data_IF_694637019973
#
_entry.id   IF_694637019973
#
_cell.length_a   1.000
_cell.length_b   1.000
_cell.length_c   1.000
_cell.angle_alpha   90.00
_cell.angle_beta   90.00
_cell.angle_gamma   90.00
#
_symmetry.space_group_name_H-M   'P 1'
#
loop_
_entity.id
_entity.type
_entity.pdbx_description
1 polymer ?
#
# COMPACT_ATOMS: atom_id res chain seq x y z
N UNK A 1 -4.57 22.81 21.20
CA UNK A 1 -4.18 22.55 19.55
C UNK A 1 -3.13 21.04 19.55
N UNK A 2 -3.51 20.02 18.97
CA UNK A 2 -2.42 19.49 19.03
C UNK A 2 -1.76 19.94 18.32
N UNK A 3 -0.32 19.35 18.37
CA UNK A 3 0.56 19.77 17.54
C UNK A 3 0.55 18.80 16.16
N UNK A 4 0.99 19.29 15.33
CA UNK A 4 1.18 18.60 13.93
C UNK A 4 1.81 17.13 14.17
N UNK A 5 1.34 16.13 13.98
CA UNK A 5 2.35 14.84 13.24
C UNK A 5 3.04 14.42 12.07
N UNK A 6 4.39 14.33 12.02
CA UNK A 6 4.88 13.84 10.57
C UNK A 6 5.51 12.96 10.61
N UNK A 7 4.91 11.62 9.72
CA UNK A 7 5.37 10.27 9.95
C UNK A 7 5.80 9.97 8.20
N UNK A 8 7.42 9.46 9.41
CA UNK A 8 8.02 8.51 7.56
C UNK A 8 7.35 7.22 7.62
N UNK A 9 6.88 6.86 6.54
CA UNK A 9 7.01 5.26 6.07
C UNK A 9 7.31 5.24 4.65
N UNK A 10 7.76 3.83 4.81
CA UNK A 10 8.81 3.55 3.48
C UNK A 10 8.08 2.20 3.07
N UNK A 11 7.72 2.13 1.75
CA UNK A 11 6.70 0.72 1.39
C UNK A 11 8.16 0.17 1.16
N UNK A 12 8.75 -1.01 1.77
CA UNK A 12 9.41 -1.67 1.31
C UNK A 12 9.53 -2.67 0.63
N UNK A 13 9.67 -3.04 -0.63
CA UNK A 13 9.40 -3.75 -1.96
C UNK A 13 10.85 -4.51 -2.58
N UNK A 14 10.17 -5.40 -3.23
CA UNK A 14 11.45 -5.92 -3.94
C UNK A 14 11.53 -5.32 -4.72
N UNK A 15 13.04 -5.21 -5.81
CA UNK A 15 13.51 -4.73 -6.55
C UNK A 15 12.36 -5.20 -7.98
N UNK A 16 12.28 -4.07 -8.84
CA UNK A 16 11.45 -4.12 -9.98
C UNK A 16 10.54 -4.70 -10.49
N UNK A 17 9.32 -5.07 -8.83
CA UNK A 17 8.10 -6.02 -8.57
C UNK A 17 7.29 -5.42 -9.79
N UNK A 18 7.09 -4.31 -10.33
CA UNK A 18 6.26 -3.67 -11.21
C UNK A 18 6.59 -4.21 -12.77
N UNK A 19 7.87 -4.88 -13.17
CA UNK A 19 8.34 -4.90 -14.46
C UNK A 19 7.82 -6.42 -15.02
N UNK A 20 6.97 -7.10 -14.33
CA UNK A 20 6.36 -8.19 -14.54
C UNK A 20 7.91 -9.31 -14.70
N UNK A 21 7.78 -9.55 -13.90
CA UNK A 21 9.50 -10.89 -13.84
C UNK A 21 9.12 -11.30 -12.69
N UNK A 22 8.51 -12.79 -13.02
CA UNK A 22 9.01 -14.27 -11.42
C UNK A 22 9.88 -14.06 -10.40
N UNK A 23 10.87 -13.53 -10.82
CA UNK A 23 11.99 -13.34 -9.69
C UNK A 23 12.26 -12.65 -9.87
N UNK A 24 12.15 -12.00 -8.34
CA UNK A 24 12.15 -10.78 -7.75
C UNK A 24 13.43 -10.38 -7.06
N UNK A 25 14.51 -9.85 -7.02
CA UNK A 25 15.79 -9.74 -6.15
C UNK A 25 15.41 -8.61 -4.82
N UNK A 26 16.16 -8.68 -4.20
CA UNK A 26 15.72 -7.60 -2.70
C UNK A 26 17.47 -6.99 -2.62
N UNK A 27 18.15 -6.44 -3.58
CA UNK A 27 19.50 -5.79 -3.28
C UNK A 27 19.26 -4.50 -2.88
N UNK A 28 17.86 -3.86 -3.18
CA UNK A 28 17.70 -2.85 -2.55
C UNK A 28 18.00 -3.15 -1.04
N UNK A 29 17.71 -3.76 -0.31
CA UNK A 29 17.73 -4.10 1.35
C UNK A 29 19.20 -3.55 1.78
N UNK A 30 20.58 -3.48 0.78
CA UNK A 30 21.40 -3.27 1.16
C UNK A 30 21.61 -1.99 0.93
N UNK A 31 21.06 -0.74 0.90
CA UNK A 31 20.88 0.68 0.75
C UNK A 31 19.98 1.11 2.23
N UNK A 32 19.14 0.26 2.79
CA UNK A 32 18.18 0.76 3.76
C UNK A 32 18.56 1.50 4.95
N UNK A 33 19.57 0.71 5.71
CA UNK A 33 20.35 0.95 6.87
C UNK A 33 21.04 2.85 6.61
N UNK A 34 20.90 3.23 5.74
CA UNK A 34 21.92 4.50 4.83
C UNK A 34 20.50 5.40 5.43
N UNK A 35 19.33 5.09 5.17
CA UNK A 35 18.12 5.78 5.16
C UNK A 35 17.87 5.54 6.93
N UNK A 36 17.79 4.70 7.74
CA UNK A 36 17.64 4.80 8.90
C UNK A 36 18.31 5.13 9.94
N UNK A 37 19.67 5.41 9.69
CA UNK A 37 20.89 6.60 10.47
C UNK A 37 20.33 7.96 10.02
N UNK A 38 19.87 8.33 8.88
CA UNK A 38 19.44 9.57 8.67
C UNK A 38 18.54 10.00 9.69
N UNK A 39 17.12 9.09 10.06
CA UNK A 39 16.28 9.38 10.40
C UNK A 39 16.20 9.19 11.54
N UNK A 40 17.16 8.36 12.44
CA UNK A 40 17.46 8.37 13.60
C UNK A 40 18.74 9.80 14.16
N UNK A 41 19.33 10.03 13.42
CA UNK A 41 20.03 11.37 13.50
C UNK A 41 19.06 12.60 13.38
N UNK A 42 17.75 12.64 12.92
CA UNK A 42 16.99 13.44 13.76
C UNK A 42 15.76 12.98 14.37
N UNK A 43 16.30 12.08 14.78
CA UNK A 43 15.36 11.52 16.04
C UNK A 43 13.83 11.45 14.75
N UNK A 44 13.52 10.69 14.28
CA UNK A 44 12.79 10.42 13.58
C UNK A 44 12.73 8.86 13.65
N UNK A 45 11.82 8.06 13.88
CA UNK A 45 11.05 6.16 13.65
C UNK A 45 10.42 6.21 12.50
N UNK A 46 11.09 5.87 11.44
CA UNK A 46 10.18 5.34 10.64
C UNK A 46 9.29 4.05 10.52
N UNK A 47 8.17 3.81 9.91
CA UNK A 47 7.66 2.56 9.81
C UNK A 47 8.03 2.15 8.29
N UNK A 48 8.72 1.05 8.39
CA UNK A 48 8.75 0.28 7.12
C UNK A 48 7.41 -0.63 7.17
N UNK A 49 6.73 -0.36 5.91
CA UNK A 49 5.74 -0.99 5.29
C UNK A 49 6.16 -2.38 4.44
N UNK A 50 6.36 -3.76 4.63
CA UNK A 50 7.12 -4.47 4.37
C UNK A 50 6.33 -5.53 3.18
N UNK A 51 6.95 -5.62 2.09
CA UNK A 51 5.82 -6.85 1.55
C UNK A 51 6.35 -8.23 1.36
N UNK A 52 6.01 -8.87 0.37
CA UNK A 52 6.27 -10.90 0.75
C UNK A 52 7.78 -10.47 0.37
N UNK A 53 8.50 -9.92 -0.96
CA UNK A 53 10.05 -10.31 -0.97
C UNK A 53 10.67 -10.21 0.10
N UNK A 54 10.84 -8.49 0.64
CA UNK A 54 11.33 -8.36 1.71
C UNK A 54 11.52 -9.22 3.02
N UNK A 55 10.08 -9.30 3.20
CA UNK A 55 9.67 -10.38 4.43
C UNK A 55 10.29 -11.61 4.41
N UNK A 56 10.89 -12.38 3.13
CA UNK A 56 11.57 -13.56 2.81
C UNK A 56 13.22 -13.04 2.84
N UNK A 57 13.07 -12.22 2.60
CA UNK A 57 15.02 -11.42 2.83
C UNK A 57 15.71 -11.97 4.18
N UNK A 58 16.77 -12.96 4.25
CA UNK A 58 16.99 -12.50 5.37
C UNK A 58 17.97 -11.34 5.82
N UNK A 59 18.58 -10.65 4.87
CA UNK A 59 19.17 -9.28 5.04
C UNK A 59 18.43 -8.12 5.48
N UNK A 60 17.44 -8.27 5.46
CA UNK A 60 16.12 -7.63 5.59
C UNK A 60 15.55 -7.90 7.27
N UNK A 61 15.04 -9.03 6.97
CA UNK A 61 14.83 -8.95 8.42
C UNK A 61 15.94 -8.63 9.63
N UNK A 62 17.27 -9.65 9.41
CA UNK A 62 18.55 -9.17 10.06
C UNK A 62 18.15 -7.32 10.26
N UNK A 63 18.11 -6.38 9.16
CA UNK A 63 18.09 -5.13 9.61
C UNK A 63 16.75 -4.81 9.97
N UNK A 64 15.46 -4.75 9.89
CA UNK A 64 14.17 -4.51 10.38
C UNK A 64 14.08 -4.91 11.89
N UNK A 65 14.82 -6.71 12.02
CA UNK A 65 15.09 -6.31 13.74
C UNK A 65 15.56 -5.84 14.56
N UNK A 66 16.91 -5.23 13.71
CA UNK A 66 17.27 -4.18 15.10
C UNK A 66 16.76 -3.15 15.13
N UNK A 67 15.89 -2.63 14.12
CA UNK A 67 15.07 -1.52 14.30
C UNK A 67 14.28 -1.58 15.56
N UNK A 68 13.93 -2.67 15.23
CA UNK A 68 12.72 -3.26 16.24
C UNK A 68 13.23 -3.48 17.48
N UNK A 69 14.41 -3.82 17.62
CA UNK A 69 15.25 -3.96 19.20
C UNK A 69 15.41 -2.83 19.76
N UNK A 70 15.69 -2.17 18.61
CA UNK A 70 16.39 -0.71 19.35
C UNK A 70 15.24 0.47 19.36
N UNK A 71 14.28 -0.01 19.33
CA UNK A 71 12.71 0.88 19.39
C UNK A 71 13.39 2.50 18.51
N UNK A 72 13.82 1.90 17.43
CA UNK A 72 14.02 2.97 15.80
C UNK A 72 13.24 3.21 15.03
N UNK A 73 12.10 2.62 15.41
CA UNK A 73 10.94 2.10 13.93
C UNK A 73 9.91 1.49 14.07
N UNK A 74 9.15 1.20 12.79
CA UNK A 74 8.30 -0.03 13.29
C UNK A 74 8.40 -0.98 12.01
N UNK A 75 7.82 -1.89 12.44
CA UNK A 75 7.54 -2.84 10.92
C UNK A 75 6.24 -2.70 10.65
N UNK A 76 5.37 -2.45 9.45
CA UNK A 76 3.57 -2.76 9.08
C UNK A 76 3.45 -3.77 7.65
N UNK A 77 2.57 -4.05 7.05
CA UNK A 77 2.56 -4.66 6.19
C UNK A 77 2.36 -4.00 4.94
N UNK A 78 2.78 -4.52 3.88
CA UNK A 78 2.29 -3.88 2.49
C UNK A 78 2.28 -4.91 1.36
N UNK A 79 1.14 -5.34 1.50
CA UNK A 79 0.33 -6.68 0.62
C UNK A 79 0.36 -6.17 -1.19
N UNK A 80 0.93 -6.74 -1.84
CA UNK A 80 0.85 -7.00 -3.49
C UNK A 80 0.01 -7.98 -3.91
N UNK A 81 -0.80 -7.77 -4.52
CA UNK A 81 -1.81 -9.37 -4.15
C UNK A 81 -1.86 -10.27 -5.13
N UNK A 82 -1.02 -9.86 -6.21
CA UNK A 82 -0.58 -10.52 -7.50
C UNK A 82 0.68 -11.61 -6.75
N UNK A 83 0.88 -11.29 -6.30
CA UNK A 83 2.71 -11.86 -5.75
C UNK A 83 2.59 -12.23 -4.13
N UNK A 84 1.97 -12.53 -4.04
CA UNK A 84 1.62 -12.58 -1.94
C UNK A 84 1.04 -13.99 -1.92
N UNK A 85 0.91 -14.87 -1.61
CA UNK A 85 0.39 -16.19 -1.24
C UNK A 85 -0.53 -16.33 -0.64
N UNK A 86 -1.53 -16.82 -0.51
CA UNK A 86 -1.47 -18.06 -1.36
C UNK A 86 -1.75 -17.56 -2.84
N UNK A 87 -1.01 -18.69 -3.84
CA UNK A 87 -1.03 -18.29 -5.30
C UNK A 87 -2.64 -18.77 -5.50
N UNK A 88 -3.12 -17.76 -6.38
CA UNK A 88 -4.69 -17.39 -7.01
C UNK A 88 -4.90 -16.65 -8.15
N UNK A 89 -4.45 -17.42 -9.42
CA UNK A 89 -5.35 -16.90 -10.97
C UNK A 89 -6.21 -16.64 -10.56
N UNK A 90 -6.55 -14.82 -10.05
CA UNK A 90 -7.26 -13.87 -10.49
C UNK A 90 -7.71 -13.91 -12.08
N UNK A 91 -7.01 -13.60 -12.92
CA UNK A 91 -6.81 -13.57 -14.60
C UNK A 91 -6.05 -14.62 -15.17
N UNK A 92 -6.07 -14.28 -16.80
CA UNK A 92 -4.95 -15.02 -17.58
C UNK A 92 -3.68 -14.97 -16.95
N UNK A 93 -3.36 -13.69 -16.61
CA UNK A 93 -1.77 -13.26 -16.06
C UNK A 93 -1.83 -12.62 -15.06
N UNK A 94 -1.57 -12.94 -13.80
CA UNK A 94 -1.44 -11.57 -13.10
C UNK A 94 -0.26 -10.94 -12.54
N UNK A 95 0.62 -11.27 -13.14
CA UNK A 95 1.57 -10.27 -13.33
C UNK A 95 1.91 -9.12 -14.68
N UNK A 96 0.92 -9.46 -15.32
CA UNK A 96 0.62 -8.58 -16.51
C UNK A 96 -0.99 -7.86 -15.85
N UNK A 97 -1.55 -8.42 -15.11
CA UNK A 97 -3.09 -6.96 -14.92
C UNK A 97 -2.39 -6.84 -13.50
N UNK A 98 -1.28 -7.56 -12.90
CA UNK A 98 -1.90 -6.70 -11.20
C UNK A 98 -2.67 -6.78 -10.55
N UNK A 99 -3.73 -7.91 -10.41
CA UNK A 99 -5.14 -7.15 -9.50
C UNK A 99 -4.49 -6.68 -8.70
N UNK A 100 -5.96 -5.61 -8.04
CA UNK A 100 -5.73 -5.31 -6.41
C UNK A 100 -6.48 -6.45 -5.64
N UNK A 101 -6.25 -6.27 -4.59
CA UNK A 101 -6.65 -6.95 -3.23
C UNK A 101 -8.21 -6.65 -3.33
N UNK A 102 -8.99 -5.68 -3.60
CA UNK A 102 -10.28 -5.47 -3.48
C UNK A 102 -10.87 -6.53 -4.60
N UNK A 103 -10.03 -7.06 -5.90
CA UNK A 103 -10.78 -7.49 -6.70
C UNK A 103 -10.86 -9.26 -6.44
N UNK A 104 -10.34 -9.69 -5.18
CA UNK A 104 -10.52 -11.10 -5.18
C UNK A 104 -11.67 -11.17 -4.50
N UNK A 105 -11.49 -12.82 -4.13
CA UNK A 105 -13.19 -12.99 -3.19
C UNK A 105 -12.59 -13.06 -1.95
N UNK A 106 -13.68 -12.85 -1.37
CA UNK A 106 -13.41 -12.48 0.40
C UNK A 106 -12.33 -13.35 0.79
N UNK A 107 -13.00 -14.58 0.99
CA UNK A 107 -11.96 -16.11 1.37
C UNK A 107 -10.19 -15.86 0.50
N UNK A 108 -9.93 -15.34 0.02
CA UNK A 108 -8.60 -15.02 -1.10
C UNK A 108 -8.17 -13.91 -0.28
N UNK A 109 -8.88 -13.09 0.27
CA UNK A 109 -8.43 -11.63 0.35
C UNK A 109 -7.77 -11.98 1.82
N UNK A 110 -8.84 -12.57 2.60
CA UNK A 110 -8.78 -13.07 3.83
C UNK A 110 -7.57 -13.70 3.82
N UNK A 111 -7.24 -15.27 3.38
CA UNK A 111 -5.97 -15.89 3.50
C UNK A 111 -4.99 -15.10 2.88
N UNK A 112 -4.56 -14.19 1.72
CA UNK A 112 -3.75 -13.83 1.87
C UNK A 112 -3.18 -12.81 2.54
N UNK A 113 -4.25 -11.51 3.54
CA UNK A 113 -4.11 -10.94 4.34
C UNK A 113 -3.22 -11.49 5.80
N UNK A 114 -3.73 -12.46 6.06
CA UNK A 114 -3.41 -13.72 7.41
C UNK A 114 -2.19 -13.96 6.72
N UNK A 115 -1.66 -14.77 5.98
CA UNK A 115 -0.69 -15.32 5.41
C UNK A 115 0.65 -14.28 5.48
N UNK A 116 0.37 -12.87 4.55
CA UNK A 116 1.25 -12.22 5.20
C UNK A 116 1.43 -11.81 6.44
N UNK A 117 0.21 -11.36 7.54
CA UNK A 117 0.57 -11.31 8.76
C UNK A 117 1.34 -12.03 9.87
N UNK A 118 1.20 -13.70 9.46
CA UNK A 118 1.95 -14.91 9.84
C UNK A 118 3.20 -14.56 9.69
N UNK A 119 3.38 -14.17 8.42
CA UNK A 119 4.89 -14.45 7.77
C UNK A 119 5.74 -13.06 8.95
N UNK A 120 5.56 -12.15 8.76
CA UNK A 120 5.86 -11.10 9.28
C UNK A 120 5.94 -11.08 10.89
N UNK A 121 4.70 -11.41 11.67
CA UNK A 121 4.75 -11.58 13.47
C UNK A 121 6.24 -12.93 13.50
N UNK A 122 5.95 -14.15 12.51
CA UNK A 122 7.09 -15.13 12.82
C UNK A 122 8.35 -14.32 12.30
N UNK A 123 8.58 -13.56 11.39
CA UNK A 123 9.91 -13.26 10.98
C UNK A 123 10.52 -12.15 11.92
N UNK A 124 9.70 -11.53 12.44
CA UNK A 124 10.00 -10.26 13.77
C UNK A 124 9.65 -10.61 15.28
N UNK A 125 8.86 -11.56 15.06
CA UNK A 125 9.12 -12.04 16.49
C UNK A 125 7.08 -10.59 17.66
N UNK A 126 6.96 -9.69 16.89
CA UNK A 126 6.07 -9.02 17.28
C UNK A 126 4.45 -8.34 16.40
N UNK A 127 3.44 -8.87 17.02
CA UNK A 127 2.31 -8.00 16.11
C UNK A 127 2.36 -7.61 15.37
N UNK A 128 1.23 -7.27 14.24
CA UNK A 128 1.74 -6.06 13.08
C UNK A 128 0.28 -5.10 13.47
N UNK A 129 0.89 -4.46 13.33
CA UNK A 129 -0.17 -2.56 14.16
C UNK A 129 -0.27 -1.87 12.90
N UNK A 130 0.35 -1.55 11.78
CA UNK A 130 0.46 -0.76 10.91
C UNK A 130 0.24 -1.48 9.47
N UNK A 131 -0.15 -0.64 8.56
CA UNK A 131 -0.92 -1.32 7.18
C UNK A 131 -1.13 -0.15 6.10
N UNK A 132 -0.64 -0.40 4.77
CA UNK A 132 -0.80 0.15 3.92
C UNK A 132 -1.00 -0.67 2.31
N UNK A 133 -2.40 -0.98 2.03
CA UNK A 133 -2.82 -1.52 0.50
C UNK A 133 -1.72 -1.53 -0.50
N UNK A 134 -1.14 -2.20 -1.32
CA UNK A 134 -0.18 -2.92 -2.51
C UNK A 134 -1.25 -1.73 -3.46
N UNK A 135 -0.74 -1.16 -4.38
CA UNK A 135 -1.78 -0.23 -5.16
C UNK A 135 -2.72 0.77 -4.80
N UNK A 136 -2.82 0.86 -3.62
CA UNK A 136 -3.39 1.67 -2.86
C UNK A 136 -5.07 1.73 -2.82
N UNK A 137 -5.11 0.21 -3.28
CA UNK A 137 -6.64 -0.01 -3.34
C UNK A 137 -7.25 -0.77 -1.95
N UNK A 138 -7.91 -0.29 -1.37
CA UNK A 138 -8.65 -0.91 0.14
C UNK A 138 -10.64 -0.34 0.34
N UNK A 139 -10.87 -1.30 0.52
CA UNK A 139 -12.28 -1.53 0.89
C UNK A 139 -12.51 -1.68 2.46
N UNK A 140 -14.19 -1.54 2.68
CA UNK A 140 -14.42 -2.57 3.25
C UNK A 140 -14.53 -3.63 4.31
N UNK A 141 -14.52 -4.91 3.13
CA UNK A 141 -13.89 -6.03 3.77
C UNK A 141 -12.61 -6.23 3.79
N UNK A 142 -11.40 -5.49 3.54
CA UNK A 142 -10.01 -5.70 3.71
C UNK A 142 -9.92 -4.92 5.23
N UNK A 143 -10.66 -3.42 5.71
CA UNK A 143 -10.74 -3.09 6.67
C UNK A 143 -11.12 -4.07 8.10
N UNK A 144 -12.51 -4.90 7.50
CA UNK A 144 -12.71 -5.98 8.20
C UNK A 144 -11.90 -6.55 9.01
N UNK A 145 -11.15 -7.19 7.88
CA UNK A 145 -10.16 -8.28 7.62
C UNK A 145 -8.99 -7.64 8.78
N UNK A 146 -8.31 -6.88 8.58
CA UNK A 146 -7.30 -5.71 9.23
C UNK A 146 -7.63 -5.80 10.82
N UNK A 147 -8.65 -5.41 11.01
CA UNK A 147 -9.75 -5.13 12.25
C UNK A 147 -9.55 -6.39 13.10
N UNK A 148 -10.05 -7.31 12.50
CA UNK A 148 -9.63 -8.67 13.20
C UNK A 148 -8.36 -9.12 13.13
N UNK A 149 -7.67 -9.10 12.38
CA UNK A 149 -5.98 -9.23 12.86
C UNK A 149 -5.53 -8.40 13.89
N UNK A 150 -5.97 -7.55 14.18
CA UNK A 150 -5.78 -6.61 15.19
C UNK A 150 -5.04 -5.25 14.93
N UNK A 151 -4.93 -5.61 13.52
CA UNK A 151 -4.27 -3.37 13.22
C UNK A 151 -4.83 -2.44 13.52
N UNK A 152 -4.43 -1.82 14.05
CA UNK A 152 -4.62 -0.87 14.63
C UNK A 152 -4.41 0.67 13.67
N UNK A 153 -3.88 0.88 12.72
CA UNK A 153 -3.51 1.93 11.84
C UNK A 153 -3.50 1.38 10.23
N UNK A 154 -4.31 1.94 8.98
CA UNK A 154 -4.16 1.70 7.70
C UNK A 154 -3.96 3.56 7.25
N UNK A 155 -3.00 3.15 6.07
CA UNK A 155 -2.36 4.70 5.51
C UNK A 155 -2.86 4.59 4.21
N UNK A 156 -3.95 3.65 3.35
CA UNK A 156 -3.75 3.28 2.09
C UNK A 156 -4.82 4.47 1.41
N UNK A 157 -5.50 5.40 2.11
CA UNK A 157 -6.13 6.34 1.42
C UNK A 157 -5.57 7.26 1.06
N UNK A 158 -5.42 7.73 -0.03
CA UNK A 158 -5.23 8.85 -0.78
C UNK A 158 -5.99 10.16 -1.38
N UNK A 159 -6.76 11.11 -0.34
CA UNK A 159 -7.73 11.77 -0.85
C UNK A 159 -7.59 12.46 -1.93
N UNK A 160 -8.36 13.40 -2.89
CA UNK A 160 -8.07 13.50 -4.16
C UNK A 160 -7.92 12.89 -5.39
N UNK A 161 -7.84 11.39 -5.22
CA UNK A 161 -7.30 10.63 -6.54
C UNK A 161 -8.22 9.52 -6.37
N UNK A 162 -8.55 9.08 -7.63
CA UNK A 162 -9.54 8.49 -8.31
C UNK A 162 -8.89 7.03 -9.06
N UNK A 163 -8.52 6.07 -8.66
CA UNK A 163 -8.05 4.90 -9.02
C UNK A 163 -8.95 4.11 -10.17
N UNK A 164 -10.07 4.56 -9.87
CA UNK A 164 -11.14 3.81 -10.92
C UNK A 164 -10.36 3.33 -12.52
N UNK A 165 -10.12 3.65 -12.65
CA UNK A 165 -9.55 4.01 -14.46
C UNK A 165 -7.87 3.59 -14.67
N UNK A 166 -7.71 3.31 -13.20
CA UNK A 166 -6.33 2.46 -13.71
C UNK A 166 -6.29 1.22 -13.31
N UNK A 167 -5.95 0.42 -14.35
CA UNK A 167 -6.21 -0.86 -14.77
C UNK A 167 -5.56 -1.94 -13.58
N UNK A 168 -6.86 -2.75 -13.58
CA UNK A 168 -6.49 -4.13 -12.54
C UNK A 168 -7.00 -5.60 -13.24
N UNK A 169 -7.64 -6.48 -12.44
CA UNK A 169 -8.71 -7.87 -13.24
C UNK A 169 -9.29 -6.93 -14.04
N UNK A 170 -8.94 -7.58 -15.39
CA UNK A 170 -9.79 -7.30 -16.48
C UNK A 170 -11.46 -7.26 -16.22
N UNK A 171 -11.96 -8.10 -15.60
CA UNK A 171 -13.02 -8.31 -15.00
C UNK A 171 -13.90 -7.18 -13.98
N UNK A 172 -12.39 -6.73 -13.28
CA UNK A 172 -12.60 -6.12 -11.92
C UNK A 172 -13.33 -4.18 -12.71
N UNK A 173 -13.21 -3.41 -11.28
CA UNK A 173 -13.75 -2.00 -11.51
C UNK A 173 -12.20 -1.28 -11.64
N UNK A 174 -11.29 -1.87 -11.38
CA UNK A 174 -10.12 -0.72 -11.14
C UNK A 174 -10.29 -0.44 -9.38
N UNK A 175 -9.26 0.52 -9.35
CA UNK A 175 -8.83 1.21 -8.01
C UNK A 175 -10.04 1.73 -7.38
N UNK A 176 -10.14 2.12 -5.95
CA UNK A 176 -10.80 2.56 -5.38
C UNK A 176 -10.85 4.39 -5.90
N UNK A 177 -11.77 4.88 -5.35
CA UNK A 177 -12.48 6.18 -6.01
C UNK A 177 -12.18 7.35 -4.39
N UNK A 178 -11.07 7.82 -4.28
CA UNK A 178 -10.63 8.57 -2.60
C UNK A 178 -11.30 10.13 -3.05
N UNK A 179 -11.69 10.56 -4.41
CA UNK A 179 -11.87 11.85 -4.18
C UNK A 179 -12.97 12.85 -3.01
N UNK A 180 -13.88 12.02 -2.51
CA UNK A 180 -14.65 12.06 -1.61
C UNK A 180 -14.38 11.95 0.27
N UNK A 181 -12.67 11.41 -0.10
CA UNK A 181 -12.54 10.71 1.40
C UNK A 181 -11.79 11.84 2.07
N UNK A 182 -11.80 11.45 3.73
CA UNK A 182 -11.21 12.67 4.63
C UNK A 182 -9.68 12.37 4.15
N UNK A 183 -9.16 14.07 4.80
CA UNK A 183 -7.66 14.42 4.98
C UNK A 183 -6.98 14.18 5.89
N UNK A 184 -8.21 14.14 6.88
CA UNK A 184 -7.65 14.11 8.17
C UNK A 184 -7.45 12.81 8.75
N UNK A 185 -6.87 12.25 9.72
CA UNK A 185 -6.93 11.19 10.37
C UNK A 185 -8.22 11.05 11.10
N UNK A 186 -8.69 9.72 10.47
CA UNK A 186 -10.01 9.31 11.31
C UNK A 186 -10.18 7.37 11.76
N UNK A 187 -10.80 7.57 12.55
CA UNK A 187 -11.61 5.89 12.65
C UNK A 187 -12.30 5.67 12.12
N UNK A 188 -12.19 4.85 10.99
CA UNK A 188 -12.91 4.36 10.05
C UNK A 188 -14.24 3.67 10.15
N UNK A 189 -15.44 4.56 9.73
CA UNK A 189 -16.87 3.30 9.60
C UNK A 189 -16.59 1.96 9.39
N UNK A 190 -17.16 1.17 9.83
CA UNK A 190 -16.79 -0.33 9.15
C UNK A 190 -17.72 -1.33 8.08
N UNK A 191 -18.73 0.41 8.10
CA UNK A 191 -20.05 0.11 7.06
C UNK A 191 -19.37 0.74 5.74
N UNK A 192 -18.79 1.89 5.84
CA UNK A 192 -18.06 3.25 4.91
C UNK A 192 -16.91 3.55 5.21
N UNK A 193 -15.46 2.85 4.24
CA UNK A 193 -14.35 3.37 4.50
C UNK A 193 -14.30 5.42 4.04
N UNK A 194 -15.17 5.34 3.63
CA UNK A 194 -15.32 6.75 3.06
C UNK A 194 -15.63 7.98 4.20
N UNK A 195 -15.80 6.75 5.45
CA UNK A 195 -16.53 8.27 6.51
C UNK A 195 -15.68 7.53 8.12
N UNK A 196 -15.83 8.50 8.92
CA UNK A 196 -15.53 8.55 10.44
C UNK A 196 -16.95 7.86 10.80
N UNK A 197 -16.02 7.32 11.97
CA UNK A 197 -17.76 6.20 12.82
C UNK A 197 -16.78 5.61 13.93
N UNK A 198 -17.64 4.25 14.53
CA UNK A 198 -17.23 3.73 15.49
C UNK A 198 -16.34 2.73 15.35
N UNK A 199 -15.64 2.55 14.21
CA UNK A 199 -14.53 1.56 14.23
C UNK A 199 -13.16 1.83 14.87
N UNK A 200 -12.45 0.32 14.70
CA UNK A 200 -11.18 0.69 15.85
C UNK A 200 -9.84 1.10 14.76
N UNK A 201 -10.32 0.70 13.54
CA UNK A 201 -8.75 1.05 12.37
C UNK A 201 -8.83 2.78 12.32
N UNK A 202 -7.79 3.32 12.66
CA UNK A 202 -7.19 4.37 12.52
C UNK A 202 -7.04 4.74 10.90
N UNK A 203 -7.74 5.46 10.22
CA UNK A 203 -7.12 5.55 8.97
C UNK A 203 -6.09 6.68 9.35
N UNK A 204 -5.04 6.86 8.42
CA UNK A 204 -3.97 8.31 8.23
C UNK A 204 -3.67 8.07 6.81
N UNK A 205 -4.93 9.42 6.18
CA UNK A 205 -4.81 9.40 4.87
C UNK A 205 -2.64 10.11 4.54
N UNK A 206 -2.55 9.69 3.23
CA UNK A 206 -1.59 10.14 2.77
C UNK A 206 -2.16 11.26 2.53
N UNK A 207 -0.76 12.36 2.61
CA UNK A 207 -0.68 13.81 2.43
C UNK A 207 -0.59 14.43 0.81
N UNK A 208 -2.17 14.23 0.28
CA UNK A 208 -2.10 14.42 -1.24
C UNK A 208 -2.09 15.88 -2.07
N UNK A 209 -1.75 16.35 -3.14
CA UNK A 209 -1.80 17.73 -3.29
C UNK A 209 -1.83 17.50 -4.78
N UNK A 210 -2.87 18.42 -5.40
CA UNK A 210 -2.68 18.59 -7.25
C UNK A 210 -1.42 18.93 -7.49
N UNK A 211 -0.57 18.10 -8.15
CA UNK A 211 0.51 18.87 -8.66
C UNK A 211 0.20 19.95 -10.39
N UNK A 212 -1.28 19.30 -10.77
CA UNK A 212 -1.52 20.52 -11.93
C UNK A 212 -2.39 21.59 -11.69
N UNK A 213 -2.83 22.34 -12.47
CA UNK A 213 -3.84 22.48 -12.93
C UNK A 213 -5.46 22.45 -13.06
N UNK A 214 -6.45 22.26 -12.64
CA UNK A 214 -7.71 21.76 -12.66
C UNK A 214 -8.01 21.32 -14.50
N UNK A 215 -7.31 22.11 -15.88
CA UNK A 215 -7.92 21.97 -16.91
C UNK A 215 -6.76 21.05 -17.68
N UNK A 216 -5.16 20.79 -16.85
CA UNK A 216 -4.36 20.32 -17.62
C UNK A 216 -5.14 18.53 -16.64
N UNK A 217 -5.54 18.66 -15.56
CA UNK A 217 -6.06 17.25 -14.76
C UNK A 217 -7.36 16.32 -15.75
N UNK A 218 -8.43 17.29 -16.42
CA UNK A 218 -9.45 16.71 -16.81
C UNK A 218 -8.98 16.25 -18.55
N UNK A 219 -7.36 16.80 -18.86
CA UNK A 219 -7.29 16.26 -19.95
C UNK A 219 -6.47 15.25 -19.74
N UNK A 220 -5.57 15.15 -18.94
CA UNK A 220 -5.10 13.62 -17.94
C UNK A 220 -5.95 12.89 -17.94
N UNK A 221 -6.81 13.01 -17.21
CA UNK A 221 -7.90 12.04 -16.93
C UNK A 221 -8.67 11.50 -17.73
N UNK A 222 -9.24 11.97 -19.00
CA UNK A 222 -9.33 11.61 -20.55
C UNK A 222 -8.76 11.18 -20.97
N UNK A 223 -7.37 11.32 -21.08
CA UNK A 223 -6.25 10.37 -21.65
C UNK A 223 -6.02 8.58 -20.43
N UNK A 224 -6.40 8.87 -19.59
CA UNK A 224 -6.09 7.56 -19.01
C UNK A 224 -7.37 6.62 -18.73
N UNK A 225 -8.68 7.82 -19.41
CA UNK A 225 -9.68 6.80 -19.86
C UNK A 225 -9.72 6.23 -21.42
N UNK A 226 -9.11 7.16 -21.82
CA UNK A 226 -8.86 6.47 -22.86
C UNK A 226 -7.70 5.61 -23.58
N UNK A 227 -6.88 5.22 -22.16
CA UNK A 227 -5.75 4.33 -22.22
C UNK A 227 -6.58 3.27 -21.73
N UNK A 228 -7.30 3.13 -20.63
CA UNK A 228 -8.02 1.96 -20.09
C UNK A 228 -9.09 1.29 -21.18
N UNK A 229 -9.60 2.23 -21.58
CA UNK A 229 -10.41 1.72 -23.12
C UNK A 229 -9.86 0.92 -24.54
N UNK A 230 -8.30 1.02 -24.34
CA UNK A 230 -7.69 0.39 -25.22
C UNK A 230 -7.50 1.37 -26.63
N UNK A 231 -7.76 2.50 -26.58
CA UNK A 231 -8.21 3.64 -27.89
C UNK A 231 -6.37 4.09 -28.06
N UNK A 232 -5.55 4.01 -26.86
CA UNK A 232 -4.56 4.75 -26.84
C UNK A 232 -3.16 3.61 -26.27
N UNK A 233 -2.62 2.97 -27.32
CA UNK A 233 -1.14 2.48 -26.90
C UNK A 233 -0.23 3.48 -26.89
N UNK A 234 0.20 3.76 -25.59
CA UNK A 234 1.19 4.59 -25.43
C UNK A 234 2.42 3.66 -24.41
N UNK A 235 3.50 3.04 -24.79
CA UNK A 235 4.12 2.66 -23.73
C UNK A 235 4.77 3.59 -23.03
N UNK A 236 4.55 3.45 -21.55
CA UNK A 236 5.28 4.69 -20.50
C UNK A 236 4.86 3.74 -19.19
N UNK A 237 6.04 3.66 -18.27
CA UNK A 237 5.21 2.34 -17.18
C UNK A 237 4.49 2.94 -16.34
N UNK A 238 4.07 2.45 -15.53
CA UNK A 238 3.26 2.90 -14.23
C UNK A 238 3.19 4.49 -13.88
N UNK A 239 2.24 4.96 -14.49
CA UNK A 239 1.89 6.49 -13.92
C UNK A 239 0.73 6.15 -12.89
N UNK A 240 1.84 6.49 -11.79
CA UNK A 240 1.11 6.74 -10.30
C UNK A 240 0.21 8.31 -11.12
N UNK A 241 -0.69 8.17 -10.52
CA UNK A 241 -1.30 9.81 -10.69
C UNK A 241 -0.33 10.64 -9.84
N UNK A 242 0.75 11.67 -10.22
CA UNK A 242 1.71 12.24 -9.81
C UNK A 242 1.37 13.02 -8.73
N UNK A 243 1.44 12.47 -7.64
CA UNK A 243 1.28 13.02 -6.58
C UNK A 243 2.36 12.82 -5.66
N UNK A 244 2.95 14.42 -5.37
CA UNK A 244 3.96 14.41 -3.84
C UNK A 244 3.02 13.73 -3.00
N UNK A 245 3.60 12.71 -2.48
CA UNK A 245 2.46 11.63 -1.21
C UNK A 245 4.25 11.82 0.27
N UNK A 246 3.34 12.92 1.12
CA UNK A 246 4.25 13.01 1.85
C UNK A 246 3.24 13.24 3.44
N UNK A 247 3.75 12.25 3.95
CA UNK A 247 3.64 11.59 5.67
C UNK A 247 4.31 12.58 6.64
#
# INVERSE_FOLDING_TARGET
>A
MSRPAFLITIDTEGDNLWQNHRIIATENTRFLSRFQQLCEKYQFKPTWLTNYEMAKDPAYVEFASDVIARNQGEVGMHLHAWNSPPEYPLTDDDWKWQPYMIEYPDDILEAKVRFMTELLEESFGVPMKSHRAGRWAFDERYAAVLTRLGYCVDCSVTPRVNWQFTAGAPQGNGGTNYTGFPREAYFIDPQDISKAGPGTLLEIPMSTDYKYSPGVRRIKQGIDKLRADGVLRLFIGCGLPEIISVL
#
